data_IF_548595214157
#
_entry.id   IF_548595214157
#
_cell.length_a   1.000
_cell.length_b   1.000
_cell.length_c   1.000
_cell.angle_alpha   90.00
_cell.angle_beta   90.00
_cell.angle_gamma   90.00
#
_symmetry.space_group_name_H-M   'P 1'
#
loop_
_entity.id
_entity.type
_entity.pdbx_description
1 polymer ?
#
# COMPACT_ATOMS: atom_id res chain seq x y z
N UNK A 1 -23.97 23.52 -16.16
CA UNK A 1 -24.05 23.06 -15.41
C UNK A 1 -23.02 21.67 -15.24
N UNK A 2 -22.90 21.01 -15.85
CA UNK A 2 -22.38 19.78 -16.44
C UNK A 2 -20.31 19.89 -16.30
N UNK A 3 -20.21 20.73 -16.21
CA UNK A 3 -18.68 21.23 -16.21
C UNK A 3 -18.13 21.49 -14.96
N UNK A 4 -19.52 21.80 -13.63
CA UNK A 4 -18.97 22.31 -12.40
C UNK A 4 -18.59 20.97 -11.39
N UNK A 5 -19.43 20.66 -12.00
CA UNK A 5 -19.11 18.49 -11.03
C UNK A 5 -18.03 18.01 -11.06
N UNK A 6 -17.68 18.23 -12.93
CA UNK A 6 -16.19 17.33 -13.27
C UNK A 6 -15.21 17.97 -12.84
N UNK A 7 -15.08 19.65 -12.84
CA UNK A 7 -14.07 20.28 -12.18
C UNK A 7 -14.01 19.87 -10.58
N UNK A 8 -15.14 20.13 -10.10
CA UNK A 8 -14.38 19.44 -8.60
C UNK A 8 -14.36 18.36 -8.38
N UNK A 9 -14.61 17.41 -9.19
CA UNK A 9 -14.19 15.91 -8.83
C UNK A 9 -12.48 15.64 -9.44
N UNK A 10 -12.34 16.47 -10.08
CA UNK A 10 -10.98 16.60 -10.86
C UNK A 10 -9.87 17.29 -9.75
N UNK A 11 -10.49 18.04 -9.25
CA UNK A 11 -10.37 19.21 -8.30
C UNK A 11 -9.71 17.83 -6.73
N UNK A 12 -10.85 17.41 -6.55
CA UNK A 12 -10.84 16.29 -4.91
C UNK A 12 -9.25 15.63 -5.55
N UNK A 13 -9.84 14.94 -6.79
CA UNK A 13 -8.94 13.45 -7.40
C UNK A 13 -7.50 13.85 -7.57
N UNK A 14 -7.16 15.41 -7.92
CA UNK A 14 -5.82 15.84 -7.67
C UNK A 14 -5.30 16.24 -6.23
N UNK A 15 -6.12 16.60 -5.18
CA UNK A 15 -5.92 16.82 -3.46
C UNK A 15 -5.43 15.64 -3.19
N UNK A 16 -5.88 14.57 -3.45
CA UNK A 16 -5.83 13.37 -2.66
C UNK A 16 -4.97 12.65 -3.65
N UNK A 17 -4.29 12.62 -4.65
CA UNK A 17 -3.37 12.20 -5.48
C UNK A 17 -2.11 13.00 -4.99
N UNK A 18 -1.95 14.47 -4.54
CA UNK A 18 -0.74 15.13 -4.02
C UNK A 18 -0.68 14.81 -2.51
N UNK A 19 -1.88 14.46 -1.87
CA UNK A 19 -2.26 14.53 -0.19
C UNK A 19 -0.44 13.93 0.21
N UNK A 20 -0.24 13.73 1.05
CA UNK A 20 0.83 13.16 2.44
C UNK A 20 -0.01 11.70 2.48
N UNK A 21 -1.12 11.74 2.75
CA UNK A 21 -1.69 10.65 3.11
C UNK A 21 -1.27 8.85 2.47
N UNK A 22 -0.36 7.82 3.40
CA UNK A 22 -0.10 6.85 2.73
C UNK A 22 -1.28 6.02 2.69
N UNK A 23 -2.22 6.00 2.72
CA UNK A 23 -3.32 4.98 2.73
C UNK A 23 -4.40 4.97 1.70
N UNK A 24 -4.57 6.52 1.11
CA UNK A 24 -5.32 6.20 0.17
C UNK A 24 -4.77 6.76 -1.27
N UNK A 25 -5.66 5.78 -1.97
CA UNK A 25 -5.16 6.34 -3.31
C UNK A 25 -6.42 6.50 -4.21
N UNK A 26 -6.46 7.28 -5.61
CA UNK A 26 -7.54 7.27 -6.04
C UNK A 26 -7.03 7.49 -7.84
N UNK A 27 -8.13 6.87 -8.55
CA UNK A 27 -7.54 7.12 -10.51
C UNK A 27 -9.04 6.74 -10.76
N UNK A 28 -9.02 7.38 -11.95
CA UNK A 28 -10.20 7.64 -13.06
C UNK A 28 -9.48 7.32 -14.67
N UNK A 29 -10.15 7.26 -15.12
CA UNK A 29 -10.10 6.96 -17.00
C UNK A 29 -10.49 8.04 -17.20
N UNK A 30 -9.69 8.80 -17.96
CA UNK A 30 -9.80 10.01 -18.62
C UNK A 30 -11.47 9.93 -19.41
N UNK A 31 -11.75 9.19 -19.97
CA UNK A 31 -13.17 8.86 -20.56
C UNK A 31 -14.22 9.00 -19.92
N UNK A 32 -14.01 8.76 -18.38
CA UNK A 32 -14.88 8.72 -17.50
C UNK A 32 -14.35 9.22 -16.15
N UNK A 33 -14.23 10.56 -16.01
CA UNK A 33 -13.92 11.00 -14.86
C UNK A 33 -15.19 11.05 -13.45
N UNK A 34 -16.04 10.36 -14.03
CA UNK A 34 -17.07 10.49 -12.50
C UNK A 34 -17.14 8.86 -12.22
N UNK A 35 -16.56 7.93 -13.21
CA UNK A 35 -16.07 6.68 -12.25
C UNK A 35 -14.57 6.41 -11.83
N UNK A 36 -14.47 6.81 -10.57
CA UNK A 36 -13.28 6.81 -9.73
C UNK A 36 -13.27 5.18 -9.01
N UNK A 37 -12.27 5.15 -9.46
CA UNK A 37 -11.55 3.98 -8.83
C UNK A 37 -10.50 4.37 -6.92
N UNK A 38 -11.09 3.50 -6.00
CA UNK A 38 -10.32 3.99 -4.68
C UNK A 38 -9.32 2.53 -3.81
N UNK A 39 -7.99 3.09 -3.29
CA UNK A 39 -7.71 1.94 -2.57
C UNK A 39 -7.75 2.72 -1.55
N UNK A 40 -8.00 1.91 -0.29
CA UNK A 40 -7.99 1.75 1.15
C UNK A 40 -6.65 1.30 1.45
N UNK A 41 -5.41 1.39 1.93
CA UNK A 41 -5.15 0.60 3.11
C UNK A 41 -5.77 0.62 4.20
N UNK A 42 -6.07 -0.48 4.85
CA UNK A 42 -6.30 -0.89 6.32
C UNK A 42 -5.57 -0.69 7.30
N UNK A 43 -6.54 0.38 8.50
CA UNK A 43 -5.52 0.90 9.38
C UNK A 43 -4.45 -0.38 10.10
N UNK A 44 -3.58 0.41 10.63
CA UNK A 44 -2.28 -0.35 11.49
C UNK A 44 -3.32 -0.80 13.01
N UNK A 45 -3.15 -1.57 13.63
CA UNK A 45 -3.37 -2.24 14.59
C UNK A 45 -4.84 -2.77 14.46
N UNK A 46 -5.77 -3.08 13.45
CA UNK A 46 -6.54 -3.50 13.33
C UNK A 46 -6.33 -5.08 12.54
N UNK A 47 -7.78 -5.43 12.68
CA UNK A 47 -7.52 -6.88 11.59
C UNK A 47 -7.97 -6.53 10.32
N UNK A 48 -7.51 -5.37 9.35
CA UNK A 48 -7.70 -4.93 8.48
C UNK A 48 -5.75 -4.34 8.11
N UNK A 49 -4.94 -4.55 8.88
CA UNK A 49 -3.41 -3.71 8.69
C UNK A 49 -2.97 -4.09 7.62
N UNK A 50 -3.04 -3.03 6.97
CA UNK A 50 -1.99 -2.84 5.15
C UNK A 50 -2.44 -4.03 4.35
N UNK A 51 -4.25 -4.29 4.38
CA UNK A 51 -4.60 -4.66 3.85
C UNK A 51 -5.03 -3.98 2.23
N UNK A 52 -5.34 -4.21 1.22
CA UNK A 52 -5.25 -3.56 0.22
C UNK A 52 -7.02 -3.51 0.10
N UNK A 53 -7.57 -2.39 -0.23
CA UNK A 53 -9.28 -2.69 -0.11
C UNK A 53 -9.61 -1.38 -1.11
N UNK A 54 -10.55 -2.13 -2.03
CA UNK A 54 -10.74 -1.35 -3.17
C UNK A 54 -12.27 -1.01 -3.29
N UNK A 55 -12.40 0.31 -3.78
CA UNK A 55 -14.25 0.77 -4.54
C UNK A 55 -14.03 1.21 -5.36
N UNK A 56 -15.06 1.18 -5.98
CA UNK A 56 -15.99 1.49 -6.84
C UNK A 56 -16.69 3.46 -6.60
N UNK A 57 -16.29 4.57 -7.18
CA UNK A 57 -17.25 5.69 -6.68
C UNK A 57 -17.84 6.23 -7.98
N UNK A 58 -19.11 6.58 -8.33
CA UNK A 58 -19.84 6.59 -9.15
C UNK A 58 -20.81 7.82 -8.99
N UNK A 59 -20.15 8.89 -9.61
CA UNK A 59 -20.70 10.50 -9.64
C UNK A 59 -21.50 10.62 -10.43
N UNK A 60 -22.66 11.94 -9.84
CA UNK A 60 -23.74 11.21 -10.90
C UNK A 60 -24.01 13.29 -11.15
N UNK A 61 -24.56 13.78 -12.11
CA UNK A 61 -24.53 15.03 -12.82
C UNK A 61 -25.15 16.08 -11.37
N UNK A 62 -25.46 15.49 -10.47
CA UNK A 62 -25.86 16.34 -9.59
C UNK A 62 -25.22 16.39 -8.02
N UNK A 63 -23.56 15.82 -8.79
CA UNK A 63 -22.41 16.04 -7.52
C UNK A 63 -22.23 17.64 -7.55
N UNK A 64 -21.46 18.28 -6.19
CA UNK A 64 -21.51 17.70 -4.98
C UNK A 64 -23.85 17.95 -4.68
N UNK A 65 -24.45 18.35 -4.78
CA UNK A 65 -25.14 18.34 -4.43
C UNK A 65 -26.34 16.69 -3.97
N UNK A 66 -25.53 15.90 -4.06
CA UNK A 66 -25.74 14.22 -3.92
C UNK A 66 -24.65 14.10 -3.71
N UNK A 67 -24.68 12.76 -2.71
CA UNK A 67 -23.36 11.96 -2.84
C UNK A 67 -23.08 11.23 -4.02
N UNK A 68 -22.18 10.24 -3.97
CA UNK A 68 -21.90 9.41 -5.19
C UNK A 68 -22.30 8.38 -4.71
N UNK A 69 -22.34 6.96 -5.45
CA UNK A 69 -23.02 6.05 -5.37
C UNK A 69 -21.64 4.99 -4.94
N UNK A 70 -21.31 3.99 -3.46
CA UNK A 70 -20.16 3.82 -3.86
C UNK A 70 -20.36 2.04 -3.13
N UNK A 71 -19.53 0.94 -3.82
CA UNK A 71 -19.40 -0.58 -3.82
C UNK A 71 -18.02 -0.50 -3.45
N UNK A 72 -17.94 -1.57 -2.86
CA UNK A 72 -16.49 -2.09 -2.11
C UNK A 72 -16.28 -3.31 -3.16
N UNK A 73 -14.93 -3.26 -4.09
CA UNK A 73 -14.66 -4.31 -4.89
C UNK A 73 -13.61 -5.87 -4.45
N UNK A 74 -13.42 -5.41 -3.22
CA UNK A 74 -12.75 -6.24 -2.57
C UNK A 74 -13.30 -7.27 -1.76
N UNK A 75 -14.39 -8.27 -2.00
CA UNK A 75 -15.16 -8.97 -1.61
C UNK A 75 -15.18 -10.44 -2.08
N UNK A 76 -14.26 -11.01 -2.30
CA UNK A 76 -14.22 -12.76 -3.36
C UNK A 76 -15.56 -12.46 -3.35
N UNK A 77 -15.83 -11.91 -4.69
CA UNK A 77 -16.65 -12.16 -5.73
C UNK A 77 -17.96 -12.75 -4.78
N UNK A 78 -18.60 -12.11 -4.02
CA UNK A 78 -19.82 -11.16 -3.27
C UNK A 78 -19.82 -12.57 -2.24
N UNK A 79 -18.79 -13.39 -1.34
CA UNK A 79 -18.58 -14.21 -0.32
C UNK A 79 -18.00 -13.68 0.81
N UNK A 80 -17.56 -12.56 1.10
CA UNK A 80 -16.75 -12.35 1.96
C UNK A 80 -17.20 -10.84 2.82
N UNK A 81 -18.02 -10.93 3.88
CA UNK A 81 -18.31 -9.51 4.38
C UNK A 81 -16.65 -9.32 5.09
N UNK A 82 -15.96 -8.35 5.03
CA UNK A 82 -15.40 -7.70 5.59
C UNK A 82 -15.54 -6.78 6.89
N UNK A 83 -16.36 -6.30 6.94
CA UNK A 83 -16.97 -5.40 8.11
C UNK A 83 -18.82 -5.38 8.04
N UNK A 84 -19.28 -4.88 9.15
CA UNK A 84 -20.93 -5.33 9.31
C UNK A 84 -21.52 -3.97 8.39
N UNK A 85 -20.14 -3.08 8.27
CA UNK A 85 -20.98 -2.03 7.42
C UNK A 85 -20.75 -1.88 5.75
N UNK A 86 -19.95 -2.93 5.46
CA UNK A 86 -18.76 -3.35 3.95
C UNK A 86 -19.64 -4.60 3.48
N UNK A 87 -20.54 -4.84 2.96
CA UNK A 87 -21.18 -6.18 2.84
C UNK A 87 -20.62 -7.08 1.61
N UNK A 88 -21.12 -8.65 2.10
CA UNK A 88 -20.25 -9.40 0.89
C UNK A 88 -20.61 -8.76 -0.37
N UNK A 89 -21.75 -8.35 -0.87
CA UNK A 89 -22.17 -7.76 -2.04
C UNK A 89 -21.31 -6.46 -2.32
N UNK A 90 -20.55 -5.68 -1.91
CA UNK A 90 -20.01 -4.61 -1.98
C UNK A 90 -20.61 -3.33 -1.41
N UNK A 91 -21.69 -3.72 -1.07
CA UNK A 91 -22.85 -2.44 -0.26
C UNK A 91 -22.06 -1.91 0.96
N UNK A 92 -21.73 -0.24 1.07
CA UNK A 92 -21.51 0.81 2.56
C UNK A 92 -22.51 0.88 2.66
N UNK A 93 -22.01 1.03 4.10
CA UNK A 93 -23.79 1.73 4.81
C UNK A 93 -22.67 2.30 5.75
N UNK A 94 -22.85 3.77 5.04
CA UNK A 94 -22.20 5.04 5.46
C UNK A 94 -23.69 5.95 5.91
N UNK A 95 -23.62 7.01 6.87
CA UNK A 95 -24.57 7.81 6.72
C UNK A 95 -24.71 9.15 5.67
N UNK A 96 -23.38 9.60 5.40
CA UNK A 96 -22.80 10.75 4.42
C UNK A 96 -23.70 10.03 3.31
N UNK A 97 -23.37 8.50 2.60
CA UNK A 97 -23.77 7.98 1.73
C UNK A 97 -25.36 7.96 1.85
N UNK A 98 -26.20 8.06 2.84
CA UNK A 98 -27.29 7.61 2.49
C UNK A 98 -28.02 6.56 3.07
N UNK A 99 -27.30 5.50 3.17
CA UNK A 99 -26.86 3.92 2.83
C UNK A 99 -27.18 3.47 4.48
N UNK A 100 -27.04 4.30 5.10
CA UNK A 100 -26.82 4.05 6.90
C UNK A 100 -28.00 5.21 7.54
N UNK A 101 -28.46 5.17 8.63
CA UNK A 101 -29.05 6.30 9.75
C UNK A 101 -27.81 7.10 10.00
N UNK A 102 -27.94 8.36 10.32
CA UNK A 102 -27.13 9.24 10.78
C UNK A 102 -28.05 10.52 11.37
N UNK A 103 -27.35 10.96 12.71
CA UNK A 103 -27.84 12.01 13.17
C UNK A 103 -27.60 13.16 12.52
N UNK A 104 -28.68 13.95 12.98
CA UNK A 104 -28.60 15.73 12.34
C UNK A 104 -27.10 16.41 12.34
N UNK A 105 -26.99 16.26 11.02
CA UNK A 105 -25.59 16.88 10.90
C UNK A 105 -24.27 15.91 10.43
N UNK A 106 -24.87 14.42 10.54
CA UNK A 106 -23.99 13.12 10.03
C UNK A 106 -24.11 12.90 8.57
N UNK A 107 -25.47 13.23 8.12
CA UNK A 107 -25.78 12.94 6.64
C UNK A 107 -24.87 13.79 5.65
N UNK A 108 -24.92 13.75 4.59
CA UNK A 108 -24.47 14.04 3.09
C UNK A 108 -24.81 15.72 3.04
N UNK A 109 -23.58 16.31 3.09
CA UNK A 109 -23.65 17.68 2.29
C UNK A 109 -22.60 17.92 1.50
N UNK A 110 -23.34 18.88 0.61
CA UNK A 110 -22.14 19.69 0.25
C UNK A 110 -21.05 20.07 -0.06
N UNK A 111 -20.82 20.19 1.27
CA UNK A 111 -19.28 20.86 1.96
C UNK A 111 -18.22 19.09 2.06
N UNK A 112 -19.02 17.80 1.89
CA UNK A 112 -18.28 16.90 1.84
C UNK A 112 -17.37 16.24 0.37
N UNK A 113 -17.02 15.73 0.34
CA UNK A 113 -16.01 15.09 -0.83
C UNK A 113 -15.17 13.95 -0.82
N UNK A 114 -14.69 13.16 -1.62
CA UNK A 114 -14.19 11.84 -2.03
C UNK A 114 -13.32 11.79 -0.45
N UNK A 115 -12.59 12.22 -0.52
CA UNK A 115 -11.76 12.35 0.45
C UNK A 115 -12.34 11.78 2.13
N UNK A 116 -13.39 12.70 2.36
CA UNK A 116 -14.29 12.81 3.66
C UNK A 116 -15.17 11.27 3.44
N UNK A 117 -15.63 10.65 2.26
CA UNK A 117 -16.02 9.15 2.25
C UNK A 117 -14.94 8.35 2.58
N UNK A 118 -13.52 8.21 1.75
CA UNK A 118 -13.00 7.64 1.95
C UNK A 118 -12.14 7.95 3.37
N UNK A 119 -12.18 8.67 3.70
CA UNK A 119 -11.68 8.69 5.60
C UNK A 119 -12.88 8.16 6.53
N UNK A 120 -14.54 8.15 5.92
CA UNK A 120 -15.23 7.51 6.83
C UNK A 120 -15.11 6.01 6.49
N UNK A 121 -15.16 5.78 5.50
CA UNK A 121 -14.47 4.19 5.26
C UNK A 121 -13.73 3.42 6.14
N UNK A 122 -12.60 4.19 5.98
CA UNK A 122 -11.48 3.81 6.77
C UNK A 122 -11.76 3.77 8.54
N UNK A 123 -12.53 4.92 9.06
CA UNK A 123 -12.48 4.69 10.27
C UNK A 123 -13.73 3.46 10.56
N UNK A 124 -14.30 2.95 9.64
CA UNK A 124 -15.35 1.90 9.75
C UNK A 124 -14.18 0.46 10.19
N UNK A 125 -13.15 0.64 9.33
CA UNK A 125 -12.15 -0.46 9.82
C UNK A 125 -11.48 -0.26 10.82
N UNK A 126 -12.16 -0.59 12.02
CA UNK A 126 -11.74 -0.30 13.80
C UNK A 126 -11.00 -1.57 13.65
N UNK A 127 -10.19 -1.64 15.43
CA UNK A 127 -9.91 -2.53 16.45
C UNK A 127 -10.68 -3.95 16.71
N UNK A 128 -12.28 -3.78 16.54
CA UNK A 128 -13.00 -4.58 16.72
C UNK A 128 -14.67 -3.89 16.28
N UNK A 129 -14.07 -4.52 15.02
CA UNK A 129 -15.23 -4.76 13.44
C UNK A 129 -16.35 -5.42 14.53
N UNK A 130 -16.65 -6.36 15.51
CA UNK A 130 -17.68 -6.66 15.73
C UNK A 130 -18.84 -5.91 16.22
N UNK A 131 -18.54 -4.49 17.18
CA UNK A 131 -19.15 -3.56 17.59
C UNK A 131 -19.76 -2.30 16.96
N UNK A 132 -19.32 -2.82 15.42
CA UNK A 132 -20.14 -2.26 14.14
C UNK A 132 -21.34 -2.70 13.33
N UNK A 133 -21.70 -3.86 14.21
CA UNK A 133 -23.03 -4.28 13.98
C UNK A 133 -23.97 -3.73 14.66
N UNK A 134 -25.14 -3.11 14.38
CA UNK A 134 -26.58 -3.20 15.15
C UNK A 134 -26.82 -3.70 16.52
N UNK A 135 -27.01 -3.63 17.71
CA UNK A 135 -27.19 -3.85 18.51
C UNK A 135 -26.25 -4.69 19.72
N UNK A 136 -24.92 -4.29 18.70
CA UNK A 136 -23.61 -5.24 19.23
C UNK A 136 -22.63 -3.81 20.00
N UNK A 137 -23.27 -2.53 19.85
CA UNK A 137 -22.24 -1.61 20.27
C UNK A 137 -21.50 -1.59 21.57
N UNK A 138 -21.72 -1.99 22.43
CA UNK A 138 -21.91 -1.94 24.31
C UNK A 138 -21.89 -3.47 24.64
N UNK A 139 -22.04 -4.42 23.28
CA UNK A 139 -21.46 -5.73 23.46
C UNK A 139 -20.09 -6.00 24.45
N UNK A 140 -20.29 -6.67 25.95
CA UNK A 140 -19.18 -6.90 27.37
C UNK A 140 -19.09 -7.71 27.61
N UNK A 141 -20.32 -8.71 27.66
CA UNK A 141 -20.37 -9.97 28.02
C UNK A 141 -19.21 -10.92 27.51
N UNK A 142 -19.04 -11.94 28.54
CA UNK A 142 -17.83 -12.87 28.28
C UNK A 142 -17.74 -13.10 26.81
N UNK A 143 -19.20 -13.86 26.85
CA UNK A 143 -19.73 -14.26 25.29
C UNK A 143 -19.33 -13.84 24.22
N UNK A 144 -19.59 -12.25 24.31
CA UNK A 144 -19.73 -11.26 23.41
C UNK A 144 -17.98 -10.78 23.37
N UNK A 145 -16.96 -10.73 24.49
CA UNK A 145 -15.32 -10.90 23.73
C UNK A 145 -15.11 -11.92 23.13
N UNK A 146 -15.79 -13.30 23.91
CA UNK A 146 -15.55 -14.21 22.95
C UNK A 146 -15.35 -14.38 21.15
N UNK A 147 -16.58 -13.59 20.90
CA UNK A 147 -17.16 -13.50 19.65
C UNK A 147 -16.45 -12.23 18.86
N UNK A 148 -16.09 -11.55 19.31
CA UNK A 148 -15.31 -10.28 19.56
C UNK A 148 -13.70 -10.69 18.96
N UNK A 149 -13.35 -11.56 19.45
CA UNK A 149 -11.99 -12.02 19.32
C UNK A 149 -11.75 -13.03 17.97
N UNK A 150 -13.05 -13.78 17.72
CA UNK A 150 -12.79 -14.83 16.95
C UNK A 150 -13.36 -14.02 15.18
N UNK A 151 -14.40 -12.96 15.62
CA UNK A 151 -14.51 -12.16 14.27
C UNK A 151 -13.25 -11.28 14.04
N UNK A 152 -12.56 -10.90 15.09
CA UNK A 152 -11.16 -10.15 14.45
C UNK A 152 -9.67 -11.26 13.72
N UNK A 153 -10.08 -12.42 14.24
CA UNK A 153 -9.20 -13.37 13.93
C UNK A 153 -9.84 -14.29 12.20
N UNK A 154 -10.91 -14.10 11.87
CA UNK A 154 -11.34 -14.41 10.84
C UNK A 154 -11.53 -13.26 9.91
N UNK A 155 -11.41 -11.80 10.40
CA UNK A 155 -11.19 -10.84 9.19
C UNK A 155 -9.88 -10.46 8.83
N UNK A 156 -8.70 -10.72 9.96
CA UNK A 156 -7.54 -11.13 9.86
C UNK A 156 -6.75 -11.38 8.89
N UNK A 157 -7.51 -12.97 8.96
CA UNK A 157 -7.09 -13.84 7.72
C UNK A 157 -7.42 -13.79 6.58
N UNK A 158 -8.72 -13.31 6.37
CA UNK A 158 -9.62 -13.01 4.99
C UNK A 158 -8.90 -11.76 4.27
N UNK A 159 -8.41 -10.56 5.36
CA UNK A 159 -7.50 -9.31 4.55
C UNK A 159 -6.09 -10.23 4.32
N UNK A 160 -5.57 -10.79 5.19
CA UNK A 160 -4.08 -11.54 4.48
C UNK A 160 -4.18 -12.07 3.15
N UNK A 161 -5.13 -13.15 3.31
CA UNK A 161 -5.72 -13.72 2.33
C UNK A 161 -5.94 -13.43 0.87
N UNK A 162 -7.17 -12.13 0.90
CA UNK A 162 -8.21 -12.00 -0.15
C UNK A 162 -7.06 -10.47 -0.27
N UNK A 163 -7.33 -9.54 -0.06
CA UNK A 163 -6.94 -8.36 0.31
C UNK A 163 -5.24 -8.58 -0.33
N UNK A 164 -4.65 -8.89 0.01
CA UNK A 164 -3.55 -8.78 -0.26
C UNK A 164 -2.80 -9.72 -0.97
N UNK A 165 -2.78 -11.45 -0.15
CA UNK A 165 -2.25 -12.33 -1.26
C UNK A 165 -3.04 -12.62 -2.65
N UNK A 166 -3.89 -12.98 -2.99
CA UNK A 166 -4.96 -13.31 -3.60
C UNK A 166 -4.84 -11.84 -4.94
N UNK A 167 -4.88 -10.79 -4.41
CA UNK A 167 -4.39 -9.46 -5.16
C UNK A 167 -3.17 -9.78 -5.87
N UNK A 168 -2.21 -9.73 -5.04
CA UNK A 168 -0.56 -9.68 -5.81
C UNK A 168 -0.66 -11.53 -6.85
N UNK A 169 -0.93 -11.84 -6.39
CA UNK A 169 -0.91 -13.18 -7.39
C UNK A 169 -1.41 -13.29 -8.37
N UNK A 170 -2.59 -12.68 -8.56
CA UNK A 170 -3.48 -12.55 -9.97
C UNK A 170 -2.76 -11.22 -10.62
N UNK A 171 -2.07 -10.34 -9.87
CA UNK A 171 -1.26 -9.02 -10.26
C UNK A 171 0.28 -9.66 -11.05
N UNK A 172 1.09 -10.68 -10.61
CA UNK A 172 1.81 -11.45 -10.82
C UNK A 172 1.55 -12.73 -11.62
N UNK A 173 0.61 -13.19 -12.04
CA UNK A 173 -0.17 -13.89 -12.86
C UNK A 173 0.48 -15.68 -12.20
N UNK A 174 0.55 -15.72 -10.47
CA UNK A 174 0.72 -16.47 -9.89
C UNK A 174 -0.24 -17.82 -9.94
N UNK A 175 -0.13 -18.74 -10.54
CA UNK A 175 -1.38 -19.65 -10.33
C UNK A 175 -1.83 -20.29 -9.66
N UNK A 176 -2.93 -20.81 -9.00
CA UNK A 176 -3.48 -20.94 -8.20
C UNK A 176 -4.33 -21.82 -8.79
N UNK A 177 -4.20 -23.29 -8.12
CA UNK A 177 -5.02 -24.56 -8.43
C UNK A 177 -5.90 -24.46 -8.64
N UNK A 178 -6.75 -23.12 -8.55
CA UNK A 178 -8.35 -23.20 -8.73
C UNK A 178 -8.67 -22.40 -10.11
N UNK A 179 -9.60 -22.72 -10.79
CA UNK A 179 -10.25 -21.46 -11.43
C UNK A 179 -10.20 -20.49 -11.47
N UNK A 180 -9.89 -19.54 -12.47
CA UNK A 180 -9.86 -18.09 -12.67
C UNK A 180 -10.94 -17.58 -11.84
N UNK A 181 -11.07 -16.68 -10.71
CA UNK A 181 -11.88 -15.97 -9.69
C UNK A 181 -12.28 -14.91 -10.69
N UNK A 182 -13.77 -14.90 -10.55
CA UNK A 182 -14.46 -14.10 -11.50
C UNK A 182 -14.29 -12.59 -10.29
N UNK A 183 -13.95 -11.73 -11.77
CA UNK A 183 -13.85 -10.02 -11.14
C UNK A 183 -15.41 -10.32 -11.31
N UNK A 184 -16.12 -9.47 -10.13
CA UNK A 184 -17.19 -9.12 -10.09
C UNK A 184 -17.59 -8.70 -11.52
N UNK A 185 -18.59 -9.44 -12.53
CA UNK A 185 -18.94 -9.47 -14.01
C UNK A 185 -19.20 -7.68 -14.08
N UNK A 186 -19.05 -6.82 -14.20
CA UNK A 186 -19.57 -5.06 -14.04
C UNK A 186 -20.01 -5.07 -15.60
N UNK A 187 -20.62 -5.78 -16.17
CA UNK A 187 -21.25 -6.05 -17.59
C UNK A 187 -21.49 -4.28 -18.18
N UNK A 188 -21.63 -3.66 -17.32
CA UNK A 188 -21.79 -2.38 -18.05
C UNK A 188 -19.95 -1.47 -18.28
N UNK A 189 -19.11 -1.61 -17.34
CA UNK A 189 -17.58 -1.33 -17.56
C UNK A 189 -17.34 -2.12 -19.22
N UNK A 190 -17.64 -3.56 -19.35
CA UNK A 190 -17.13 -4.05 -20.04
C UNK A 190 -18.02 -4.22 -21.59
N UNK A 191 -19.65 -3.36 -21.67
CA UNK A 191 -20.11 -2.87 -22.70
C UNK A 191 -19.11 -1.32 -23.04
N UNK A 192 -18.81 -0.55 -21.95
CA UNK A 192 -17.98 0.56 -22.56
C UNK A 192 -16.59 0.37 -23.00
N UNK A 193 -16.00 -0.65 -22.61
CA UNK A 193 -14.84 -1.20 -22.86
C UNK A 193 -15.00 -2.10 -24.16
N UNK A 194 -15.60 -2.03 -25.31
CA UNK A 194 -16.17 -2.19 -26.60
C UNK A 194 -14.92 -2.34 -27.23
N UNK A 195 -13.83 -3.04 -26.96
CA UNK A 195 -12.76 -2.42 -28.51
C UNK A 195 -11.44 -2.64 -27.46
N UNK A 196 -11.57 -3.98 -26.94
CA UNK A 196 -9.60 -4.85 -26.84
C UNK A 196 -8.80 -4.32 -25.76
N UNK A 197 -9.13 -3.24 -25.15
CA UNK A 197 -9.04 -2.30 -24.26
C UNK A 197 -8.04 -3.15 -22.95
N UNK A 198 -6.53 -3.20 -22.23
CA UNK A 198 -6.51 -3.92 -21.48
C UNK A 198 -7.56 -3.18 -19.98
N UNK A 199 -7.34 -4.43 -18.75
CA UNK A 199 -8.28 -3.87 -17.98
C UNK A 199 -7.48 -2.63 -17.04
N UNK A 200 -8.67 -2.06 -16.37
CA UNK A 200 -8.06 -0.86 -15.85
C UNK A 200 -7.86 -1.37 -14.39
N UNK A 201 -6.15 -1.46 -14.30
CA UNK A 201 -5.99 -1.82 -13.22
C UNK A 201 -5.00 -0.66 -12.38
N UNK A 202 -5.45 0.55 -12.08
CA UNK A 202 -4.67 1.79 -11.43
C UNK A 202 -3.64 1.58 -10.37
N UNK A 203 -4.09 0.69 -9.37
CA UNK A 203 -3.37 0.67 -8.37
C UNK A 203 -2.21 -0.96 -8.22
N UNK A 204 -1.80 -1.63 -9.59
CA UNK A 204 -1.27 -2.69 -9.54
C UNK A 204 0.43 -2.61 -9.02
N UNK A 205 0.95 -0.97 -9.68
CA UNK A 205 2.53 -1.03 -9.24
C UNK A 205 2.38 -0.38 -7.60
N UNK A 206 1.07 0.22 -6.93
CA UNK A 206 1.00 0.95 -6.03
C UNK A 206 0.72 -0.21 -4.73
N UNK A 207 0.29 -1.15 -5.05
CA UNK A 207 0.02 -2.74 -4.03
C UNK A 207 1.34 -3.01 -3.96
N UNK A 208 2.40 -3.81 -5.02
CA UNK A 208 3.29 -4.96 -5.51
C UNK A 208 4.56 -3.59 -4.69
N UNK A 209 4.23 -2.14 -4.24
CA UNK A 209 5.76 -1.66 -3.55
C UNK A 209 5.12 -1.43 -2.21
N UNK A 210 3.89 -1.30 -2.03
CA UNK A 210 3.60 -1.23 -0.80
C UNK A 210 3.25 -2.51 0.07
N UNK A 211 3.55 -3.75 -0.68
CA UNK A 211 3.47 -5.10 0.18
C UNK A 211 5.35 -5.44 -0.18
N UNK A 212 6.01 -5.10 -0.22
CA UNK A 212 7.64 -5.10 0.31
C UNK A 212 8.16 -4.51 1.06
N UNK A 213 7.13 -3.42 1.52
CA UNK A 213 7.22 -2.13 2.69
C UNK A 213 6.66 -2.88 3.68
N UNK A 214 5.36 -3.67 3.34
CA UNK A 214 5.00 -4.18 4.73
C UNK A 214 4.82 -5.62 4.80
N UNK A 215 5.43 -6.42 4.35
CA UNK A 215 6.29 -7.82 4.53
C UNK A 215 6.34 -8.27 5.72
N UNK A 216 7.12 -7.47 6.49
CA UNK A 216 7.79 -8.04 7.87
C UNK A 216 6.17 -7.79 8.74
N UNK A 217 5.20 -7.02 8.56
CA UNK A 217 4.46 -6.88 9.36
C UNK A 217 3.55 -7.82 8.62
N UNK A 218 3.20 -8.56 7.75
CA UNK A 218 2.14 -9.75 7.03
C UNK A 218 2.80 -10.63 7.79
N UNK A 219 4.18 -10.86 7.86
CA UNK A 219 4.99 -11.95 8.46
C UNK A 219 4.58 -12.18 9.77
N UNK A 220 5.06 -11.01 10.86
CA UNK A 220 4.45 -11.08 12.03
C UNK A 220 3.46 -11.49 12.43
N UNK A 221 2.59 -11.01 11.73
CA UNK A 221 0.83 -11.21 12.03
C UNK A 221 0.34 -12.81 11.69
N UNK A 222 1.54 -13.10 10.58
CA UNK A 222 0.83 -14.84 10.49
C UNK A 222 1.59 -15.44 11.61
N UNK A 223 3.07 -15.48 11.63
CA UNK A 223 3.72 -15.99 13.01
C UNK A 223 3.31 -15.44 14.77
N UNK A 224 2.44 -14.87 14.54
CA UNK A 224 1.43 -14.44 15.96
C UNK A 224 0.09 -15.46 15.90
N UNK A 225 -0.25 -15.35 14.47
CA UNK A 225 -1.66 -16.45 14.07
C UNK A 225 -1.43 -17.62 14.46
N UNK A 226 -0.67 -18.05 14.18
CA UNK A 226 -0.31 -19.60 13.46
C UNK A 226 -0.10 -20.27 15.11
N UNK A 227 0.40 -19.21 15.93
CA UNK A 227 0.38 -20.05 18.03
C UNK A 227 -0.89 -19.87 18.60
N UNK A 228 -2.00 -19.28 17.76
CA UNK A 228 -3.50 -19.11 18.14
C UNK A 228 -4.01 -20.39 17.43
N UNK A 229 -3.89 -20.00 16.08
CA UNK A 229 -5.42 -21.17 15.63
C UNK A 229 -4.21 -22.37 14.63
N UNK A 230 -5.27 -23.11 14.32
CA UNK A 230 -4.95 -24.51 13.80
C UNK A 230 -5.27 -24.58 12.40
N UNK A 231 -4.12 -24.92 11.59
CA UNK A 231 -4.64 -25.49 9.92
C UNK A 231 -6.01 -25.91 9.64
N UNK A 232 -6.89 -25.61 9.10
CA UNK A 232 -8.21 -26.62 8.57
C UNK A 232 -9.28 -26.30 9.73
N UNK A 233 -9.30 -25.32 11.04
CA UNK A 233 -10.11 -25.18 11.52
C UNK A 233 -11.18 -23.98 11.43
N UNK A 234 -12.30 -24.49 11.15
CA UNK A 234 -13.27 -23.59 11.29
C UNK A 234 -13.55 -22.52 11.61
N UNK A 235 -14.18 -21.39 10.88
CA UNK A 235 -14.15 -19.79 11.24
C UNK A 235 -15.50 -19.99 12.19
N UNK A 236 -15.58 -19.44 13.36
CA UNK A 236 -16.88 -19.15 14.42
C UNK A 236 -17.73 -18.02 13.93
N UNK A 237 -18.93 -18.76 13.53
CA UNK A 237 -19.69 -18.62 13.30
C UNK A 237 -20.77 -17.36 14.03
N UNK A 238 -20.45 -16.02 13.81
CA UNK A 238 -21.12 -14.82 14.44
C UNK A 238 -22.72 -15.08 15.22
N UNK A 239 -23.31 -14.41 16.03
CA UNK A 239 -24.50 -14.43 16.37
C UNK A 239 -25.05 -13.60 15.28
N UNK A 240 -25.14 -12.92 14.60
CA UNK A 240 -25.30 -11.70 13.64
C UNK A 240 -25.32 -12.30 12.09
N UNK A 241 -24.89 -13.75 11.93
CA UNK A 241 -24.32 -14.77 10.65
C UNK A 241 -25.52 -15.39 10.86
N UNK A 242 -26.57 -15.56 9.04
CA UNK A 242 -27.20 -16.21 9.04
C UNK A 242 -27.20 -16.32 7.60
N UNK A 243 -28.77 -16.82 7.15
CA UNK A 243 -29.17 -17.31 5.31
C UNK A 243 -28.64 -15.80 4.89
N UNK A 244 -27.49 -15.94 3.60
CA UNK A 244 -26.89 -14.74 2.84
C UNK A 244 -26.11 -13.82 3.72
N UNK A 245 -25.64 -13.87 4.57
CA UNK A 245 -25.13 -13.14 5.64
C UNK A 245 -23.91 -14.11 6.58
N UNK A 246 -23.35 -14.90 5.70
CA UNK A 246 -22.16 -15.80 6.13
C UNK A 246 -20.77 -15.47 5.75
N UNK A 247 -19.69 -16.16 6.43
CA UNK A 247 -18.63 -15.77 6.27
C UNK A 247 -17.68 -17.13 7.08
N UNK A 248 -17.64 -17.93 6.03
CA UNK A 248 -17.45 -19.46 6.34
C UNK A 248 -16.37 -19.61 5.45
N UNK A 249 -15.34 -20.46 6.39
CA UNK A 249 -13.90 -20.91 5.93
C UNK A 249 -13.41 -21.54 7.15
N UNK A 250 -12.00 -21.40 6.68
CA UNK A 250 -10.69 -21.97 7.91
C UNK A 250 -9.88 -21.09 8.21
N UNK A 251 -8.89 -21.45 8.87
CA UNK A 251 -7.65 -20.56 9.19
C UNK A 251 -6.66 -21.64 8.53
N UNK A 252 -5.65 -21.02 7.83
CA UNK A 252 -4.65 -21.87 6.33
C UNK A 252 -3.51 -21.14 6.84
N UNK A 253 -3.29 -20.45 7.72
CA UNK A 253 -2.01 -19.78 8.06
C UNK A 253 -0.33 -20.41 7.22
N UNK A 254 -0.40 -21.46 7.20
CA UNK A 254 1.10 -22.03 6.99
C UNK A 254 0.85 -22.01 5.15
N UNK A 255 0.04 -21.90 4.73
CA UNK A 255 -0.30 -21.62 3.38
C UNK A 255 -0.31 -20.46 2.71
N UNK A 256 -0.48 -19.37 3.74
CA UNK A 256 -0.71 -18.32 3.57
C UNK A 256 0.77 -17.60 3.15
N UNK A 257 1.68 -18.46 4.39
CA UNK A 257 2.99 -17.60 4.73
C UNK A 257 3.77 -18.41 3.38
N UNK A 258 3.58 -19.25 2.85
CA UNK A 258 4.76 -19.89 1.58
C UNK A 258 3.97 -19.12 0.51
N UNK A 259 2.70 -18.91 0.33
CA UNK A 259 1.94 -17.59 -0.45
C UNK A 259 2.82 -16.33 -0.63
N UNK A 260 2.97 -15.86 0.40
CA UNK A 260 3.44 -14.49 0.86
C UNK A 260 4.97 -14.42 0.66
N UNK A 261 5.75 -15.66 0.35
CA UNK A 261 7.13 -16.13 -0.01
C UNK A 261 7.46 -16.01 -1.25
N UNK A 262 6.14 -16.89 -2.09
CA UNK A 262 6.17 -17.11 -3.41
C UNK A 262 6.11 -15.53 -3.75
N UNK A 263 5.35 -14.70 -3.59
CA UNK A 263 4.89 -13.47 -4.18
C UNK A 263 6.43 -12.61 -3.67
N UNK A 264 6.68 -12.23 -3.00
CA UNK A 264 8.17 -11.86 -2.48
C UNK A 264 9.35 -12.17 -3.55
N UNK A 265 9.43 -13.58 -3.85
CA UNK A 265 10.35 -13.98 -4.62
C UNK A 265 9.81 -13.71 -5.86
N UNK A 266 8.95 -13.36 -6.24
CA UNK A 266 8.07 -13.26 -7.57
C UNK A 266 8.40 -11.15 -7.89
N UNK A 267 8.57 -10.99 -7.21
CA UNK A 267 8.74 -9.39 -6.88
C UNK A 267 9.66 -8.98 -7.01
N UNK A 268 11.01 -10.02 -6.57
CA UNK A 268 12.21 -10.16 -6.47
C UNK A 268 13.03 -9.99 -7.98
N UNK A 269 12.10 -11.37 -8.76
CA UNK A 269 12.50 -11.44 -10.05
C UNK A 269 12.42 -10.49 -10.87
N UNK A 270 10.88 -10.23 -10.69
CA UNK A 270 10.60 -9.01 -11.55
C UNK A 270 11.52 -7.60 -11.87
N UNK A 271 11.46 -7.57 -10.41
CA UNK A 271 12.77 -6.25 -10.21
C UNK A 271 14.16 -6.53 -10.98
N UNK A 272 14.49 -7.67 -10.99
CA UNK A 272 16.02 -8.15 -11.30
C UNK A 272 15.81 -8.08 -13.17
N UNK A 273 14.80 -8.48 -13.44
CA UNK A 273 14.61 -8.87 -14.80
C UNK A 273 14.97 -7.36 -15.34
N UNK A 274 14.24 -6.09 -15.01
CA UNK A 274 14.00 -4.40 -15.71
C UNK A 274 15.45 -4.32 -15.69
N UNK A 275 16.73 -5.08 -15.36
CA UNK A 275 18.02 -4.61 -15.61
C UNK A 275 18.43 -5.24 -17.11
N UNK A 276 17.84 -6.29 -17.27
CA UNK A 276 18.08 -7.03 -18.57
C UNK A 276 16.68 -6.49 -20.00
N UNK A 277 15.42 -6.31 -19.18
CA UNK A 277 14.63 -5.30 -20.34
C UNK A 277 15.35 -4.03 -20.92
N UNK A 278 16.03 -3.37 -19.49
CA UNK A 278 16.24 -1.75 -20.05
C UNK A 278 17.17 -2.11 -21.10
N UNK A 279 18.31 -2.94 -21.04
CA UNK A 279 19.24 -3.20 -21.85
C UNK A 279 18.86 -3.01 -23.18
N UNK A 280 17.55 -3.76 -23.31
CA UNK A 280 17.16 -4.17 -24.68
C UNK A 280 15.94 -2.86 -25.24
N UNK A 281 15.71 -1.91 -24.14
CA UNK A 281 15.20 -0.34 -24.28
C UNK A 281 15.97 0.49 -24.80
N UNK A 282 17.52 0.13 -24.28
CA UNK A 282 18.86 0.99 -24.65
C UNK A 282 19.09 0.45 -26.53
N UNK A 283 18.96 -1.02 -26.53
CA UNK A 283 19.60 -1.32 -27.89
C UNK A 283 18.81 -0.81 -29.26
N UNK A 284 17.16 -1.07 -28.50
CA UNK A 284 15.73 -0.29 -29.14
C UNK A 284 15.98 1.00 -29.39
N UNK A 285 17.01 1.82 -28.66
CA UNK A 285 16.92 3.49 -28.90
C UNK A 285 15.29 3.55 -28.20
N UNK A 286 14.83 3.29 -27.34
CA UNK A 286 13.29 3.47 -26.47
C UNK A 286 13.84 4.99 -26.02
N UNK A 287 12.61 5.67 -26.06
CA UNK A 287 12.53 7.12 -25.66
C UNK A 287 12.78 7.48 -24.21
N UNK A 288 12.32 6.38 -23.60
CA UNK A 288 12.20 5.63 -21.93
C UNK A 288 14.16 5.28 -21.47
N UNK A 289 14.64 4.87 -22.22
CA UNK A 289 16.25 4.81 -21.93
C UNK A 289 17.59 6.13 -22.35
N UNK A 290 16.53 6.39 -23.35
CA UNK A 290 17.14 8.14 -23.27
C UNK A 290 17.26 9.50 -22.50
N UNK A 291 15.64 9.05 -21.92
CA UNK A 291 15.10 9.94 -20.92
C UNK A 291 15.76 9.91 -19.58
N UNK A 292 15.70 8.37 -18.75
CA UNK A 292 16.83 8.43 -17.66
C UNK A 292 18.17 8.54 -18.08
N UNK A 293 18.82 8.42 -19.19
CA UNK A 293 20.08 8.95 -19.04
C UNK A 293 20.14 10.17 -19.41
N UNK A 294 19.44 10.65 -19.84
CA UNK A 294 19.65 12.41 -19.99
C UNK A 294 19.60 12.75 -18.19
N UNK A 295 18.67 12.08 -17.52
CA UNK A 295 18.09 12.52 -16.31
C UNK A 295 19.17 12.17 -15.24
N UNK A 296 19.99 11.14 -15.31
CA UNK A 296 21.06 11.14 -14.70
C UNK A 296 22.42 12.19 -14.96
N UNK A 297 22.86 12.34 -16.04
CA UNK A 297 23.72 12.98 -16.80
C UNK A 297 23.50 14.04 -15.91
N UNK A 298 21.91 14.91 -15.90
CA UNK A 298 21.71 16.17 -15.22
C UNK A 298 21.84 16.09 -13.98
N UNK A 299 21.39 15.16 -13.41
CA UNK A 299 21.54 14.77 -11.95
C UNK A 299 22.99 15.08 -11.59
N UNK A 300 24.34 13.84 -11.79
CA UNK A 300 25.13 13.81 -11.70
C UNK A 300 26.22 15.53 -12.28
N UNK A 301 25.64 15.78 -12.79
CA UNK A 301 26.81 17.81 -13.33
C UNK A 301 25.58 18.65 -12.40
N UNK A 302 24.69 18.05 -11.51
CA UNK A 302 24.34 19.22 -10.66
C UNK A 302 24.94 18.66 -9.38
N UNK A 303 24.92 17.48 -8.61
CA UNK A 303 25.61 17.25 -7.44
C UNK A 303 27.39 17.39 -7.26
N UNK A 304 27.77 17.04 -8.48
CA UNK A 304 29.61 17.66 -8.40
C UNK A 304 29.81 19.13 -8.46
N UNK A 305 28.33 19.77 -8.84
CA UNK A 305 28.63 21.51 -8.29
C UNK A 305 28.49 21.40 -7.15
N UNK A 306 27.88 21.11 -6.28
CA UNK A 306 27.51 20.95 -4.81
C UNK A 306 28.03 20.53 -3.84
N UNK A 307 29.67 20.51 -3.34
CA UNK A 307 30.39 19.87 -2.57
C UNK A 307 29.69 19.00 -1.38
N UNK A 308 28.66 20.32 -0.90
CA UNK A 308 28.07 19.85 0.29
C UNK A 308 27.13 18.69 0.38
N UNK A 309 27.14 17.98 -0.85
CA UNK A 309 26.09 17.32 -0.53
C UNK A 309 27.06 15.57 -0.16
N UNK A 310 25.84 14.59 0.34
CA UNK A 310 27.22 13.89 0.67
C UNK A 310 27.16 12.50 -0.05
N UNK A 311 26.91 12.52 -1.68
CA UNK A 311 26.50 11.52 -2.59
C UNK A 311 27.49 11.04 -3.84
N UNK A 312 27.39 10.15 -4.22
CA UNK A 312 27.86 9.79 -5.51
C UNK A 312 27.24 9.13 -6.10
N UNK A 313 27.29 9.16 -7.15
CA UNK A 313 26.11 8.37 -8.35
C UNK A 313 26.62 7.50 -9.86
N UNK A 314 26.75 6.64 -9.65
CA UNK A 314 27.27 5.56 -10.94
C UNK A 314 25.84 4.91 -11.64
N UNK A 315 25.71 4.23 -12.81
CA UNK A 315 24.85 3.34 -13.77
C UNK A 315 25.97 2.13 -13.67
N UNK A 316 25.16 0.84 -12.18
CA UNK A 316 25.91 -0.21 -12.70
C UNK A 316 25.61 -1.00 -14.26
N UNK A 317 26.69 -1.34 -14.81
CA UNK A 317 27.52 -1.65 -16.00
C UNK A 317 26.68 -0.63 -17.09
N UNK A 318 26.45 0.86 -16.66
CA UNK A 318 26.58 1.89 -17.91
C UNK A 318 24.98 1.40 -17.99
N UNK A 319 24.14 1.06 -16.93
CA UNK A 319 22.48 0.67 -17.43
C UNK A 319 21.99 1.98 -16.94
N UNK A 320 20.92 2.71 -18.23
CA UNK A 320 20.41 3.80 -17.40
C UNK A 320 19.45 3.16 -16.70
N UNK A 321 19.15 1.82 -16.38
CA UNK A 321 18.06 1.60 -15.67
C UNK A 321 18.54 1.04 -14.59
N UNK A 322 19.65 0.69 -13.88
CA UNK A 322 20.22 0.66 -12.82
C UNK A 322 20.98 1.48 -11.80
N UNK A 323 20.96 2.34 -11.47
CA UNK A 323 21.88 3.53 -10.75
C UNK A 323 22.17 2.50 -9.26
N UNK A 324 23.20 3.73 -9.29
CA UNK A 324 23.83 2.77 -7.65
C UNK A 324 24.00 4.96 -7.46
N UNK A 325 23.24 4.49 -5.91
CA UNK A 325 23.81 5.51 -5.30
C UNK A 325 24.52 5.23 -3.92
N UNK A 326 26.21 5.98 -3.66
CA UNK A 326 26.52 5.77 -2.46
C UNK A 326 26.26 7.05 -1.78
N UNK A 327 25.60 6.62 -0.41
CA UNK A 327 25.28 7.75 0.28
C UNK A 327 26.20 7.96 1.66
N UNK A 328 26.75 9.36 1.83
CA UNK A 328 28.41 9.31 2.57
C UNK A 328 27.06 9.95 3.80
N UNK A 329 27.55 9.64 5.48
CA UNK A 329 27.06 9.44 6.27
C UNK A 329 27.36 11.32 7.10
N UNK A 330 26.52 12.11 6.99
CA UNK A 330 27.14 13.29 7.74
C UNK A 330 28.05 13.48 8.93
N UNK A 331 28.80 14.04 8.86
CA UNK A 331 29.40 14.71 9.95
C UNK A 331 28.72 14.88 11.36
N UNK A 332 28.85 14.37 12.43
CA UNK A 332 27.83 14.76 13.91
C UNK A 332 26.28 14.25 13.88
N UNK A 333 26.51 12.99 12.76
CA UNK A 333 25.24 12.59 12.83
C UNK A 333 25.46 11.23 13.58
N UNK A 334 25.00 10.38 13.52
CA UNK A 334 24.64 8.78 13.56
C UNK A 334 25.12 7.86 12.66
N UNK A 335 25.53 8.35 11.60
CA UNK A 335 25.80 8.09 10.27
C UNK A 335 26.89 8.10 9.96
N UNK A 336 27.79 9.45 10.55
CA UNK A 336 28.93 9.85 10.14
C UNK A 336 30.25 8.91 10.13
N UNK A 337 30.58 8.60 9.12
CA UNK A 337 31.57 7.99 8.59
C UNK A 337 31.14 6.97 7.58
N UNK A 338 30.03 6.81 7.10
CA UNK A 338 29.36 5.59 7.02
C UNK A 338 29.24 6.00 5.32
N UNK A 339 29.49 4.49 4.71
CA UNK A 339 29.40 4.41 3.35
C UNK A 339 28.40 3.61 2.92
N UNK A 340 27.01 3.83 2.43
CA UNK A 340 26.10 3.29 2.37
C UNK A 340 25.75 3.45 0.54
N UNK A 341 25.83 2.03 0.30
CA UNK A 341 25.52 1.25 -0.93
C UNK A 341 24.22 1.21 -1.53
N UNK A 342 23.28 2.16 -1.94
CA UNK A 342 22.04 2.04 -2.46
C UNK A 342 21.80 1.42 -4.28
N UNK A 343 20.85 0.71 -4.20
CA UNK A 343 20.76 0.32 -5.62
C UNK A 343 19.40 0.55 -5.96
N UNK A 344 19.23 1.37 -7.19
CA UNK A 344 17.81 2.01 -7.62
C UNK A 344 17.71 1.17 -9.27
N UNK A 345 16.72 0.32 -8.77
CA UNK A 345 16.19 -0.62 -10.25
C UNK A 345 14.89 -0.33 -10.63
N UNK A 346 15.06 0.66 -12.19
CA UNK A 346 14.12 1.47 -12.56
C UNK A 346 13.03 0.49 -13.89
N UNK A 347 11.69 0.67 -13.49
CA UNK A 347 11.34 -0.07 -15.13
C UNK A 347 11.54 0.53 -16.35
N UNK A 348 11.50 -0.07 -17.27
CA UNK A 348 11.10 0.12 -18.76
C UNK A 348 9.39 0.92 -19.01
N UNK A 349 8.86 0.40 -17.85
CA UNK A 349 7.59 1.32 -17.91
C UNK A 349 7.25 2.56 -16.93
N UNK A 350 8.19 3.07 -16.57
CA UNK A 350 8.56 4.11 -15.55
C UNK A 350 7.99 5.24 -16.48
N UNK A 351 7.37 6.48 -15.84
CA UNK A 351 6.98 6.05 -14.49
C UNK A 351 5.70 5.50 -13.91
N UNK A 352 4.94 4.65 -15.15
CA UNK A 352 3.81 3.86 -14.74
C UNK A 352 4.24 2.93 -13.26
N UNK A 353 5.18 2.64 -13.52
CA UNK A 353 5.94 1.51 -12.27
C UNK A 353 6.87 2.20 -11.82
N UNK A 354 7.21 2.46 -10.49
CA UNK A 354 8.08 3.20 -9.83
C UNK A 354 9.17 2.59 -9.46
N UNK A 355 10.10 3.24 -8.91
CA UNK A 355 11.70 2.87 -8.23
C UNK A 355 11.76 1.94 -7.35
N UNK A 356 12.25 0.70 -7.49
CA UNK A 356 12.76 0.55 -6.10
C UNK A 356 13.91 0.13 -5.74
N UNK A 357 14.06 0.50 -4.68
CA UNK A 357 15.43 0.73 -4.07
C UNK A 357 15.63 0.10 -2.88
N UNK A 358 16.77 -0.58 -3.28
CA UNK A 358 17.34 -1.37 -2.16
C UNK A 358 18.95 -0.55 -1.82
N UNK A 359 19.33 -0.75 0.02
CA UNK A 359 20.57 -0.85 0.67
C UNK A 359 21.34 -1.92 0.22
N UNK A 360 21.70 -2.10 -0.63
CA UNK A 360 22.91 -3.18 -0.92
C UNK A 360 24.21 -3.25 0.02
N UNK A 361 24.11 -2.20 0.85
CA UNK A 361 24.68 -2.33 2.03
C UNK A 361 24.19 -2.02 3.08
N UNK A 362 24.35 -3.02 4.19
CA UNK A 362 23.07 -3.48 5.00
C UNK A 362 22.84 -1.94 6.57
N UNK A 363 22.08 -1.72 6.64
CA UNK A 363 21.58 -0.77 7.40
C UNK A 363 20.32 -0.93 8.60
N UNK A 364 20.59 -0.52 10.17
CA UNK A 364 19.71 -0.47 10.87
C UNK A 364 18.91 0.84 11.02
N UNK A 365 18.08 0.61 10.03
CA UNK A 365 17.17 1.74 9.89
C UNK A 365 15.54 1.23 9.91
N UNK A 366 14.69 2.32 10.84
CA UNK A 366 13.37 2.20 10.55
C UNK A 366 12.42 1.98 9.42
N UNK A 367 13.18 2.55 8.54
CA UNK A 367 12.64 2.96 7.01
C UNK A 367 13.36 1.72 6.31
N UNK A 368 13.90 1.18 6.35
CA UNK A 368 14.53 -0.18 5.76
C UNK A 368 14.70 -1.25 6.27
N UNK A 369 13.94 -1.95 5.62
CA UNK A 369 13.38 -3.37 5.62
C UNK A 369 15.01 -4.26 6.13
N UNK A 370 14.96 -5.43 6.35
CA UNK A 370 16.25 -6.25 7.09
C UNK A 370 16.57 -6.83 5.52
N UNK A 371 15.71 -7.17 4.61
CA UNK A 371 16.56 -7.28 3.16
C UNK A 371 16.83 -6.25 2.26
N UNK A 372 16.63 -4.94 3.03
CA UNK A 372 17.21 -3.65 2.22
C UNK A 372 16.11 -2.84 1.54
N UNK A 373 14.87 -3.14 1.35
CA UNK A 373 14.04 -2.46 0.94
C UNK A 373 13.78 -1.22 2.02
N UNK A 374 14.18 -0.02 0.94
CA UNK A 374 13.40 1.27 1.44
C UNK A 374 12.26 2.09 0.91
N UNK A 375 11.72 2.13 2.25
CA UNK A 375 10.35 2.71 2.59
C UNK A 375 10.52 4.60 2.23
N UNK A 376 10.07 5.36 1.56
CA UNK A 376 10.17 6.42 1.06
C UNK A 376 9.16 6.87 0.16
N UNK A 377 8.46 8.47 0.06
CA UNK A 377 7.75 8.87 -0.70
C UNK A 377 8.20 10.11 -1.79
N UNK A 378 8.25 10.05 -3.11
CA UNK A 378 8.91 11.02 -3.49
C UNK A 378 7.82 11.91 -3.91
N UNK A 379 8.24 13.46 -4.06
CA UNK A 379 6.97 14.72 -4.47
C UNK A 379 6.54 14.15 -6.41
N UNK A 380 7.54 14.01 -6.88
CA UNK A 380 6.93 14.09 -8.31
C UNK A 380 7.81 12.84 -8.90
N UNK A 381 6.91 11.74 -9.25
CA UNK A 381 7.03 9.86 -9.38
C UNK A 381 7.84 10.16 -10.62
N UNK A 382 7.56 10.96 -12.02
CA UNK A 382 8.33 10.95 -13.18
C UNK A 382 9.47 11.40 -12.85
N UNK A 383 10.70 11.92 -11.88
CA UNK A 383 11.48 13.03 -11.67
C UNK A 383 12.26 11.99 -11.00
N UNK A 384 13.88 11.49 -11.30
CA UNK A 384 14.40 11.16 -10.82
C UNK A 384 14.76 11.44 -9.65
N UNK A 385 14.92 12.71 -9.55
CA UNK A 385 15.92 13.76 -9.40
C UNK A 385 14.97 13.99 -7.63
N UNK A 386 13.78 13.96 -7.61
CA UNK A 386 12.68 13.91 -6.63
C UNK A 386 12.51 12.50 -6.21
N UNK A 387 13.30 11.27 -6.65
CA UNK A 387 13.29 10.27 -5.90
C UNK A 387 14.61 10.09 -5.10
N UNK A 388 15.88 10.34 -5.48
CA UNK A 388 16.78 10.27 -5.06
C UNK A 388 16.75 11.53 -3.46
N UNK A 389 16.39 13.10 -3.89
CA UNK A 389 15.98 13.99 -2.61
C UNK A 389 14.96 13.22 -1.32
N UNK A 390 14.22 12.38 -1.98
CA UNK A 390 13.09 11.61 -1.20
C UNK A 390 13.66 10.51 -0.52
N UNK A 391 14.76 9.84 -0.56
CA UNK A 391 15.49 9.09 -0.74
C UNK A 391 16.71 9.42 0.64
N UNK A 392 16.96 10.48 0.13
CA UNK A 392 18.38 10.48 1.53
C UNK A 392 17.16 11.36 2.26
N UNK A 393 16.43 11.98 2.12
CA UNK A 393 15.78 12.74 3.47
C UNK A 393 14.66 11.95 4.27
N UNK A 394 14.36 10.35 3.53
CA UNK A 394 13.88 9.36 4.20
C UNK A 394 15.00 8.73 5.21
N UNK A 395 16.64 8.70 5.04
CA UNK A 395 17.89 8.31 6.20
C UNK A 395 17.91 9.29 7.05
N UNK A 396 17.92 10.28 6.19
CA UNK A 396 18.49 11.52 7.46
C UNK A 396 17.25 12.36 8.46
N UNK A 397 16.35 11.78 8.10
CA UNK A 397 15.35 12.54 9.04
C UNK A 397 15.52 11.82 10.64
N UNK A 398 16.21 12.64 11.59
CA UNK A 398 16.29 12.56 12.70
C UNK A 398 14.91 12.48 13.79
N UNK A 399 14.11 12.90 13.45
CA UNK A 399 12.74 13.52 14.13
C UNK A 399 11.33 12.91 13.66
N UNK A 400 11.29 12.01 12.88
CA UNK A 400 10.03 11.45 12.27
C UNK A 400 8.44 11.56 12.82
N UNK A 401 7.61 12.26 12.66
CA UNK A 401 6.29 11.62 13.46
C UNK A 401 6.26 10.33 13.23
N UNK A 402 5.74 9.78 13.77
CA UNK A 402 5.08 8.51 13.89
C UNK A 402 4.21 7.88 13.05
N UNK A 403 4.40 7.58 12.16
CA UNK A 403 3.29 6.68 10.98
C UNK A 403 3.74 5.22 11.18
N UNK A 404 2.69 3.99 11.64
CA UNK A 404 3.02 2.99 11.14
C UNK A 404 3.24 2.38 9.65
N UNK A 405 2.76 3.18 8.87
CA UNK A 405 2.95 2.88 7.51
C UNK A 405 4.26 3.67 7.24
N UNK A 406 5.00 4.07 7.79
CA UNK A 406 6.51 4.18 7.32
C UNK A 406 7.24 2.61 8.05
N UNK A 407 7.29 2.05 8.91
CA UNK A 407 8.07 1.45 9.76
C UNK A 407 8.39 -0.23 9.17
N UNK A 408 9.13 0.26 7.99
CA UNK A 408 9.32 -1.45 7.48
C UNK A 408 10.36 -2.38 8.43
N UNK A 409 10.93 -1.69 9.53
CA UNK A 409 11.82 -2.29 10.25
C UNK A 409 11.07 -2.36 11.23
N UNK A 410 10.22 -3.45 11.84
CA UNK A 410 10.11 -3.71 13.08
C UNK A 410 10.62 -3.52 14.16
N UNK A 411 11.59 -4.41 14.21
CA UNK A 411 12.73 -4.08 15.23
C UNK A 411 13.45 -3.13 15.88
N UNK A 412 13.88 -2.28 14.41
CA UNK A 412 14.19 -0.70 14.81
C UNK A 412 13.15 0.09 15.08
N UNK A 413 11.97 -0.12 14.71
CA UNK A 413 10.92 0.88 14.92
C UNK A 413 10.37 0.78 16.47
N UNK A 414 10.59 -0.06 17.05
CA UNK A 414 10.54 -0.46 18.46
C UNK A 414 11.23 0.07 19.35
N UNK A 415 12.40 0.03 18.81
CA UNK A 415 13.75 0.79 19.83
C UNK A 415 13.72 2.33 19.59
N UNK A 416 13.19 2.45 18.01
CA UNK A 416 13.58 4.29 18.08
C UNK A 416 12.20 4.93 18.39
N UNK A 417 11.25 4.65 18.78
CA UNK A 417 9.98 4.85 19.55
C UNK A 417 9.33 4.95 20.58
N UNK A 418 10.57 3.49 21.09
CA UNK A 418 10.24 3.56 22.61
C UNK A 418 10.60 4.05 23.83
N UNK A 419 10.83 3.77 24.85
CA UNK A 419 12.18 4.51 26.02
C UNK A 419 12.83 5.10 25.42
N UNK A 420 13.59 6.01 26.52
CA UNK A 420 15.35 6.57 26.20
C UNK A 420 16.68 5.75 26.15
N UNK A 421 16.16 4.34 27.03
CA UNK A 421 16.97 3.42 26.82
C UNK A 421 17.19 2.94 24.87
N UNK A 422 15.73 2.21 24.93
CA UNK A 422 15.94 1.58 23.77
C UNK A 422 16.14 2.49 22.41
N UNK A 423 15.62 3.74 22.34
CA UNK A 423 16.43 5.11 21.52
C UNK A 423 17.93 4.77 21.55
N UNK A 424 19.14 4.71 22.74
CA UNK A 424 20.10 4.80 22.64
C UNK A 424 20.55 3.15 22.22
N UNK A 425 19.76 2.46 22.37
CA UNK A 425 20.12 0.98 21.78
C UNK A 425 20.14 1.09 20.27
N UNK A 426 18.83 1.75 20.06
CA UNK A 426 18.71 2.13 18.00
C UNK A 426 19.91 2.87 17.68
N UNK A 427 20.71 4.01 18.51
CA UNK A 427 21.46 4.83 18.05
C UNK A 427 22.71 4.53 18.14
N UNK A 428 22.41 3.52 18.88
CA UNK A 428 24.26 2.13 19.02
C UNK A 428 24.15 1.68 17.85
N UNK A 429 23.13 0.97 17.06
CA UNK A 429 22.75 0.18 16.62
C UNK A 429 22.82 0.44 15.17
N UNK A 430 22.75 1.82 14.91
CA UNK A 430 22.67 2.71 13.71
C UNK A 430 23.86 3.62 13.40
N UNK A 431 24.84 3.43 14.57
CA UNK A 431 26.08 4.09 14.88
C UNK A 431 26.87 2.66 13.88
N UNK A 432 26.60 1.59 14.74
CA UNK A 432 27.70 0.54 14.42
C UNK A 432 27.83 0.05 12.66
N UNK A 433 25.91 0.04 12.59
CA UNK A 433 26.23 0.40 10.78
C UNK A 433 27.13 1.35 9.74
N UNK A 434 26.85 2.25 10.01
CA UNK A 434 27.72 3.30 10.05
C UNK A 434 29.51 2.77 9.79
N UNK A 435 29.70 2.26 10.59
CA UNK A 435 31.23 1.81 10.71
C UNK A 435 31.01 0.61 10.05
N UNK A 436 30.29 -0.37 10.04
CA UNK A 436 30.50 -2.11 9.43
C UNK A 436 30.46 -1.54 7.84
N UNK A 437 29.52 -0.41 7.75
CA UNK A 437 29.62 -0.15 5.83
C UNK A 437 31.15 0.63 5.61
N UNK A 438 31.51 1.32 6.08
CA UNK A 438 33.22 1.56 6.08
C UNK A 438 34.22 0.76 5.84
N UNK A 439 34.13 -0.40 6.32
CA UNK A 439 35.06 -1.36 6.48
C UNK A 439 34.62 -2.44 5.00
#
# INVERSE_FOLDING_TARGET
MSNQSILRITRELSEIQRGSDLSLAVACRDIDVRHVRALIIGPPDTPYEFGFFEFSAKFTKEYPTKAPNVQCITTNGGRTRFNPNIYAGGKVCLSILGTWRGERGEEWSSAQGLESILISIQSLMSSNPYENEPGFEDAKSDYDKKNQAAYVAKIRHETLRISVIERLEDYLGIKRGRSAQVTVYNAEEDYQAGGGEAPFEPFKDFCKRRFLWYYESYMASIEAEMKKHKDGERFEKMPFEGPGNTMEGTFQYTQLKERLKAILDKLNEETAGWATEGLKAVQMEMGIASNLQRQFEQIVEKYKKNDAVPLDLDLVDKNPFVWQLVFFGRPMTHLDGGMFRIIIHLSPKFPDVLPRVKFATPIFHHRVSPDGVLCYNATKKDDMRSHIEAIIEAIEEESPAYDPRTLVNLEAAKLFWGGPDEKKIYNRRLRRSAQDSAE
#
